data_IF_950879181409
#
_entry.id   IF_950879181409
#
_cell.length_a   1.000
_cell.length_b   1.000
_cell.length_c   1.000
_cell.angle_alpha   90.00
_cell.angle_beta   90.00
_cell.angle_gamma   90.00
#
_symmetry.space_group_name_H-M   'P 1'
#
loop_
_entity.id
_entity.type
_entity.pdbx_description
1 polymer ?
#
# COMPACT_ATOMS: atom_id res chain seq x y z
N UNK A 1 15.49 -26.33 1.10
CA UNK A 1 14.00 -26.36 0.55
C UNK A 1 13.37 -24.71 0.59
N UNK A 2 13.87 -24.19 -1.00
CA UNK A 2 13.53 -22.62 -1.44
C UNK A 2 11.63 -22.83 -0.88
N UNK A 3 11.19 -21.70 0.01
CA UNK A 3 10.39 -20.88 0.29
C UNK A 3 10.12 -19.44 -0.85
N UNK A 4 8.77 -20.06 -1.10
CA UNK A 4 8.25 -19.40 -2.17
C UNK A 4 7.17 -18.47 -1.28
N UNK A 5 7.43 -16.87 -1.47
CA UNK A 5 6.93 -15.92 -0.86
C UNK A 5 5.85 -15.35 -2.08
N UNK A 6 4.81 -14.76 -1.16
CA UNK A 6 3.71 -13.98 -2.75
C UNK A 6 3.55 -12.39 -2.12
N UNK A 7 3.77 -11.99 -3.13
CA UNK A 7 3.47 -10.41 -3.27
C UNK A 7 1.99 -10.05 -4.14
N UNK A 8 1.24 -9.38 -3.41
CA UNK A 8 -0.15 -9.07 -3.69
C UNK A 8 0.10 -7.12 -4.38
N UNK A 9 -0.35 -7.38 -5.97
CA UNK A 9 -0.41 -5.65 -5.65
C UNK A 9 -1.48 -5.36 -6.62
N UNK A 10 -2.60 -5.92 -5.86
CA UNK A 10 -4.06 -5.72 -6.54
C UNK A 10 -4.37 -4.27 -6.47
N UNK A 11 -4.15 -3.54 -5.17
CA UNK A 11 -4.34 -2.28 -4.53
C UNK A 11 -3.55 -1.02 -5.11
N UNK A 12 -2.35 -1.37 -5.83
CA UNK A 12 -1.79 -0.66 -6.27
C UNK A 12 -1.26 -0.91 -8.41
N UNK A 13 -0.98 -2.01 -8.55
CA UNK A 13 -0.76 -2.34 -9.77
C UNK A 13 -2.26 -2.55 -10.99
N UNK A 14 -3.55 -3.50 -10.34
CA UNK A 14 -4.45 -3.34 -9.84
C UNK A 14 -5.21 -2.04 -10.96
N UNK A 15 -5.05 -1.22 -10.14
CA UNK A 15 -5.99 0.13 -10.18
C UNK A 15 -5.64 0.63 -11.30
N UNK A 16 -4.73 0.17 -12.05
CA UNK A 16 -4.84 1.12 -13.37
C UNK A 16 -6.39 0.59 -14.54
N UNK A 17 -6.88 -0.43 -13.91
CA UNK A 17 -8.33 -0.87 -14.73
C UNK A 17 -9.55 0.12 -14.27
N UNK A 18 -9.67 0.13 -12.84
CA UNK A 18 -10.60 1.23 -12.46
C UNK A 18 -10.07 2.97 -11.69
N UNK A 19 -9.15 3.43 -12.21
CA UNK A 19 -8.35 4.00 -11.30
C UNK A 19 -8.23 4.56 -10.24
N UNK A 20 -8.12 3.11 -9.59
CA UNK A 20 -7.99 3.09 -8.01
C UNK A 20 -8.93 3.16 -7.29
N UNK A 21 -10.67 3.41 -7.57
CA UNK A 21 -11.33 3.73 -7.51
C UNK A 21 -12.59 2.72 -6.51
N UNK A 22 -11.27 2.17 -5.51
CA UNK A 22 -12.28 0.56 -4.73
C UNK A 22 -13.45 0.91 -3.57
N UNK A 23 -13.26 2.00 -3.58
CA UNK A 23 -14.11 1.97 -2.07
C UNK A 23 -12.93 1.79 -0.63
N UNK A 24 -13.44 2.56 -0.12
CA UNK A 24 -12.73 2.55 1.20
C UNK A 24 -12.79 1.08 2.11
N UNK A 25 -13.75 0.61 2.62
CA UNK A 25 -14.75 -0.08 3.22
C UNK A 25 -14.03 -1.57 2.27
N UNK A 26 -13.96 -1.55 0.84
CA UNK A 26 -13.62 -2.58 -0.50
C UNK A 26 -11.78 -2.85 0.02
N UNK A 27 -11.41 -1.80 -0.20
CA UNK A 27 -9.85 -1.90 -0.04
C UNK A 27 -9.10 -2.19 1.35
N UNK A 28 -9.99 -1.79 2.62
CA UNK A 28 -9.69 -2.66 3.45
C UNK A 28 -9.97 -3.87 3.62
N UNK A 29 -11.16 -4.34 3.63
CA UNK A 29 -11.54 -5.61 3.28
C UNK A 29 -10.52 -6.83 2.18
N UNK A 30 -10.06 -6.21 0.95
CA UNK A 30 -8.91 -6.99 0.34
C UNK A 30 -8.11 -6.87 1.29
N UNK A 31 -7.19 -5.92 2.10
CA UNK A 31 -6.25 -6.25 2.32
C UNK A 31 -6.22 -6.90 3.89
N UNK A 32 -7.48 -7.18 4.73
CA UNK A 32 -7.68 -7.95 5.64
C UNK A 32 -7.75 -9.23 5.19
N UNK A 33 -8.13 -9.74 3.76
CA UNK A 33 -8.43 -10.42 3.57
C UNK A 33 -7.40 -11.60 3.21
N UNK A 34 -5.97 -10.72 2.58
CA UNK A 34 -5.26 -11.06 1.99
C UNK A 34 -4.23 -11.42 2.73
N UNK A 35 -4.11 -11.21 4.22
CA UNK A 35 -3.58 -10.68 5.52
C UNK A 35 -4.13 -12.19 6.43
N UNK A 36 -5.17 -12.72 6.38
CA UNK A 36 -5.86 -13.60 6.93
C UNK A 36 -5.61 -14.62 5.97
N UNK A 37 -5.11 -14.39 4.83
CA UNK A 37 -4.93 -15.73 4.09
C UNK A 37 -3.24 -16.17 4.10
N UNK A 38 -2.67 -15.32 4.78
CA UNK A 38 -1.19 -15.41 4.80
C UNK A 38 -0.27 -15.06 3.64
N UNK A 39 -1.02 -13.94 2.80
CA UNK A 39 -0.37 -13.57 1.89
C UNK A 39 1.30 -12.50 2.30
N UNK A 40 2.44 -13.17 2.24
CA UNK A 40 3.74 -12.52 2.98
C UNK A 40 3.74 -10.56 2.52
N UNK A 41 3.32 -9.99 1.36
CA UNK A 41 3.77 -8.85 1.36
C UNK A 41 2.44 -8.22 0.71
N UNK A 42 1.31 -7.63 0.79
CA UNK A 42 0.35 -6.56 0.76
C UNK A 42 0.66 -5.38 0.28
N UNK A 43 1.04 -4.94 -0.97
CA UNK A 43 0.70 -3.14 -1.55
C UNK A 43 -0.14 -2.72 -1.37
N UNK A 44 -0.50 -1.72 -0.59
CA UNK A 44 -1.71 -1.20 -0.11
C UNK A 44 -2.30 -0.04 -0.98
N UNK A 45 -1.53 0.28 -2.30
CA UNK A 45 -1.49 1.62 -2.86
C UNK A 45 0.25 1.93 -3.69
N UNK A 46 -0.22 3.56 -4.17
CA UNK A 46 0.61 4.58 -4.85
C UNK A 46 0.57 5.72 -3.43
N UNK A 47 1.97 6.48 -3.89
CA UNK A 47 2.22 7.39 -3.28
C UNK A 47 2.71 7.72 -4.02
N UNK A 48 2.05 8.93 -4.37
CA UNK A 48 2.41 10.37 -5.69
C UNK A 48 2.01 11.40 -5.30
N UNK A 49 2.04 12.20 -5.92
CA UNK A 49 1.37 13.40 -5.50
C UNK A 49 0.18 13.70 -6.28
N UNK A 50 -1.11 13.84 -5.68
CA UNK A 50 -2.40 14.33 -5.91
C UNK A 50 -2.66 15.84 -5.37
N UNK A 51 -3.78 16.12 -6.12
CA UNK A 51 -4.05 17.36 -5.57
C UNK A 51 -5.05 17.52 -4.28
N UNK A 52 -5.83 16.33 -3.86
CA UNK A 52 -6.89 16.14 -3.12
C UNK A 52 -7.27 14.96 -3.05
N UNK A 53 -6.75 14.63 -1.43
CA UNK A 53 -6.87 12.75 -0.77
C UNK A 53 -8.33 12.31 -0.77
N UNK A 54 -8.48 11.28 -1.19
CA UNK A 54 -9.90 10.69 -1.79
C UNK A 54 -9.48 8.81 -0.78
N UNK A 55 -10.51 9.19 0.51
CA UNK A 55 -10.10 7.71 1.27
C UNK A 55 -10.89 6.61 0.46
N UNK A 56 -11.68 6.80 -0.83
CA UNK A 56 -12.03 5.83 -1.48
C UNK A 56 -11.12 5.14 -2.85
N UNK A 57 -10.03 5.80 -2.52
CA UNK A 57 -8.70 5.58 -3.65
C UNK A 57 -7.33 5.33 -2.97
N UNK A 58 -6.55 4.01 -3.42
CA UNK A 58 -5.73 3.59 -2.90
C UNK A 58 -4.86 4.23 -3.40
N UNK A 59 -4.38 5.65 -4.06
CA UNK A 59 -3.67 6.62 -4.34
C UNK A 59 -3.78 8.05 -3.49
N UNK A 60 -2.53 8.28 -2.98
CA UNK A 60 -2.26 9.29 -1.42
C UNK A 60 -0.91 9.84 -1.69
N UNK A 61 -1.02 11.34 -1.05
CA UNK A 61 0.71 11.68 -1.22
C UNK A 61 0.83 11.77 0.20
N UNK A 62 0.21 11.07 1.03
CA UNK A 62 1.13 10.50 2.50
C UNK A 62 0.76 8.96 2.98
N UNK A 63 2.11 8.86 3.70
CA UNK A 63 1.97 7.70 4.18
C UNK A 63 0.96 7.39 5.12
N UNK A 64 0.29 8.06 6.15
CA UNK A 64 -0.40 8.06 6.64
C UNK A 64 -2.02 8.11 6.53
N UNK A 65 -2.48 8.56 5.26
CA UNK A 65 -3.41 8.15 4.86
C UNK A 65 -3.63 6.96 4.05
N UNK A 66 -2.58 6.68 3.64
CA UNK A 66 -2.97 4.55 3.69
C UNK A 66 -3.06 3.81 4.75
N UNK A 67 -2.25 4.51 5.76
CA UNK A 67 -2.37 3.45 6.99
C UNK A 67 -3.74 3.59 7.58
N UNK A 68 -4.91 4.54 7.02
CA UNK A 68 -5.77 4.24 7.02
C UNK A 68 -6.69 2.84 6.98
N UNK A 69 -6.34 2.71 5.76
CA UNK A 69 -6.58 1.21 4.94
C UNK A 69 -5.73 -0.04 5.86
N UNK A 70 -5.17 -0.06 6.70
CA UNK A 70 -4.38 -1.19 6.92
C UNK A 70 -5.57 -1.76 8.38
N UNK A 71 -5.51 -2.93 8.33
CA UNK A 71 -6.18 -3.89 9.83
C UNK A 71 -5.31 -3.18 10.82
N UNK A 72 -6.31 -3.13 12.03
CA UNK A 72 -6.25 -2.89 13.50
C UNK A 72 -5.19 -3.99 14.16
N UNK A 73 -5.57 -5.22 13.48
CA UNK A 73 -5.26 -6.28 13.95
C UNK A 73 -4.00 -6.73 13.51
N UNK A 74 -2.61 -6.63 14.21
CA UNK A 74 -1.34 -7.09 13.97
C UNK A 74 -1.64 -8.73 13.46
N UNK A 75 -1.06 -8.80 12.12
CA UNK A 75 -0.36 -10.07 11.32
C UNK A 75 0.91 -10.30 11.29
N UNK A 76 1.55 -11.27 11.85
CA UNK A 76 3.10 -11.23 12.00
C UNK A 76 3.28 -11.90 10.67
N UNK A 77 2.52 -12.30 9.83
CA UNK A 77 2.92 -12.86 8.79
C UNK A 77 3.00 -11.91 7.31
N UNK A 78 2.41 -11.08 7.82
CA UNK A 78 2.09 -10.31 6.41
C UNK A 78 2.89 -9.18 6.84
N UNK A 79 3.58 -7.96 5.63
CA UNK A 79 4.06 -7.19 5.36
C UNK A 79 3.83 -6.19 4.58
N UNK A 80 3.33 -5.08 5.04
CA UNK A 80 2.43 -4.04 3.99
C UNK A 80 3.39 -3.17 3.48
N UNK A 81 3.34 -2.97 1.95
CA UNK A 81 3.96 -2.05 1.50
C UNK A 81 3.48 -1.03 0.85
N UNK A 82 4.11 0.50 0.04
CA UNK A 82 3.39 0.83 -1.03
C UNK A 82 4.28 1.14 -2.08
N UNK A 83 3.90 1.38 -2.98
CA UNK A 83 4.88 2.13 -4.38
C UNK A 83 5.03 3.53 -3.98
N UNK A 84 6.51 4.23 -3.79
CA UNK A 84 6.23 5.58 -4.28
C UNK A 84 7.40 5.74 -5.40
N UNK A 85 6.24 6.48 -6.32
CA UNK A 85 6.76 7.08 -7.62
C UNK A 85 8.19 7.95 -7.55
N UNK A 86 9.27 7.52 -8.00
CA UNK A 86 10.00 8.64 -7.93
C UNK A 86 9.66 9.45 -9.01
N UNK A 87 9.17 9.90 -9.92
CA UNK A 87 9.38 10.83 -10.47
C UNK A 87 7.78 11.88 -10.51
N UNK A 88 7.03 11.64 -9.51
CA UNK A 88 5.58 11.49 -9.01
C UNK A 88 5.89 11.93 -7.40
N UNK A 89 6.98 12.03 -6.94
CA UNK A 89 6.48 11.76 -5.37
C UNK A 89 7.95 12.42 -4.69
N UNK A 90 7.99 13.19 -3.59
CA UNK A 90 9.12 13.47 -2.88
C UNK A 90 9.20 12.61 -2.09
N UNK A 91 10.50 11.72 -2.33
CA UNK A 91 10.89 11.05 -1.98
C UNK A 91 11.67 10.73 -0.38
N UNK A 92 12.50 11.95 -0.60
CA UNK A 92 12.58 13.05 0.70
C UNK A 92 12.29 12.83 2.11
N UNK A 93 10.95 13.42 1.61
CA UNK A 93 9.74 13.54 2.83
C UNK A 93 9.36 12.33 2.91
N UNK A 94 9.14 10.91 1.76
CA UNK A 94 8.63 9.70 2.90
C UNK A 94 9.84 9.28 3.15
N UNK A 95 11.05 9.22 3.26
CA UNK A 95 11.87 8.52 4.25
C UNK A 95 12.13 9.48 5.25
N UNK A 96 11.78 10.67 5.68
CA UNK A 96 11.39 11.19 7.04
C UNK A 96 9.95 10.88 7.69
N UNK A 97 9.36 10.12 7.19
CA UNK A 97 8.01 9.70 7.90
C UNK A 97 8.71 8.36 8.73
N UNK A 98 7.92 8.18 9.70
CA UNK A 98 7.80 7.14 10.46
C UNK A 98 6.57 6.72 9.84
N UNK A 99 6.93 5.03 9.84
CA UNK A 99 6.17 4.14 9.10
C UNK A 99 5.63 3.04 10.43
N UNK A 100 4.52 3.40 10.97
CA UNK A 100 4.77 2.13 11.92
C UNK A 100 4.35 0.86 11.39
N UNK A 101 3.58 0.81 10.03
CA UNK A 101 2.89 -0.14 9.69
C UNK A 101 3.33 -0.57 8.05
N UNK A 102 4.09 0.23 8.03
CA UNK A 102 4.23 0.13 5.83
C UNK A 102 6.07 0.07 5.97
N UNK A 103 6.44 -0.98 5.22
CA UNK A 103 8.00 -0.43 5.05
C UNK A 103 8.17 -0.67 3.41
N UNK A 104 9.33 0.11 3.34
CA UNK A 104 9.68 0.89 2.12
C UNK A 104 10.43 -0.11 1.64
N UNK A 105 10.17 -0.19 0.47
CA UNK A 105 10.99 -1.10 -0.51
C UNK A 105 11.70 -0.38 -1.44
N UNK A 106 12.58 -0.09 -1.93
CA UNK A 106 13.47 0.84 -2.34
C UNK A 106 13.28 0.26 -4.24
N UNK A 107 13.08 -0.93 -4.61
CA UNK A 107 12.75 -1.51 -5.65
C UNK A 107 11.44 -0.34 -6.39
N UNK A 108 10.53 -0.51 -5.33
CA UNK A 108 9.06 0.22 -5.52
C UNK A 108 9.63 1.55 -5.58
N UNK A 109 10.47 2.47 -5.05
CA UNK A 109 10.71 3.59 -5.69
C UNK A 109 11.03 4.37 -6.74
N UNK A 110 11.45 3.04 -7.50
CA UNK A 110 12.18 3.82 -8.60
C UNK A 110 11.32 3.67 -9.58
#
# INVERSE_FOLDING_TARGET
>A
MSRINVLDCTLRDGGYVNDWKWGFQCAREIINSLARAGVEVVEVGFLRNVEEYNQDISVCNHIEELNRLLPEKQYENTMFSAMAMRSNYDIENAVNLKLPKLDWTSEAAV
#
